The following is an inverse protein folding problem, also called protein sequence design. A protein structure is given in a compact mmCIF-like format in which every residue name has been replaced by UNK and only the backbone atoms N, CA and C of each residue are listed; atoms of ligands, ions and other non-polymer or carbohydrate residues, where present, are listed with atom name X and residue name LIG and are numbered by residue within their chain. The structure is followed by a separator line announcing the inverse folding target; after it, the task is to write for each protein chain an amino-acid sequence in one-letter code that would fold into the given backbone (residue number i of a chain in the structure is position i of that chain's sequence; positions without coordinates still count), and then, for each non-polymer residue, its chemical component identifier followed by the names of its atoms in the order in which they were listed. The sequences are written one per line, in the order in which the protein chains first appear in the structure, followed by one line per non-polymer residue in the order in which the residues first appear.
data_IF_326686450995
#
_entry.id   IF_326686450995
#
_cell.length_a   1.000
_cell.length_b   1.000
_cell.length_c   1.000
_cell.angle_alpha   90.00
_cell.angle_beta   90.00
_cell.angle_gamma   90.00
#
_symmetry.space_group_name_H-M   'P 1'
#
loop_
_entity.id
_entity.type
_entity.pdbx_description
1 polymer ?
#
# COMPACT_ATOMS: atom_id res chain seq x y z
N UNK A 1 -27.62 -27.82 0.07
CA UNK A 1 -28.72 -27.12 -0.70
C UNK A 1 -28.67 -25.57 -0.86
N UNK A 2 -28.20 -24.63 -1.72
CA UNK A 2 -27.87 -23.59 -2.34
C UNK A 2 -27.54 -22.38 -1.38
N UNK A 3 -26.19 -21.97 -1.25
CA UNK A 3 -25.74 -20.88 -1.30
C UNK A 3 -25.44 -20.29 -2.59
N UNK A 4 -26.04 -20.15 -3.45
CA UNK A 4 -25.46 -19.47 -4.78
C UNK A 4 -25.54 -18.15 -4.63
N UNK A 5 -24.69 -17.52 -4.46
CA UNK A 5 -24.10 -15.84 -5.14
C UNK A 5 -23.26 -16.46 -5.88
N UNK A 6 -23.01 -16.10 -6.96
CA UNK A 6 -22.10 -15.65 -8.16
C UNK A 6 -21.82 -14.04 -7.94
N UNK A 7 -20.63 -13.84 -6.62
CA UNK A 7 -20.34 -12.48 -6.61
C UNK A 7 -19.51 -12.25 -7.75
N UNK A 8 -20.26 -11.04 -8.81
CA UNK A 8 -19.85 -10.79 -10.24
C UNK A 8 -18.87 -9.74 -9.57
N UNK A 9 -17.47 -10.01 -9.70
CA UNK A 9 -16.74 -9.27 -9.73
C UNK A 9 -16.72 -7.98 -10.29
N UNK A 10 -17.24 -6.72 -10.19
CA UNK A 10 -17.18 -5.60 -10.66
C UNK A 10 -15.65 -5.26 -11.18
N UNK A 11 -15.03 -5.20 -12.07
CA UNK A 11 -14.05 -4.36 -12.71
C UNK A 11 -14.77 -3.22 -13.07
N UNK A 12 -14.18 -2.08 -11.99
CA UNK A 12 -14.86 -0.79 -12.72
C UNK A 12 -13.01 -0.35 -12.99
N UNK A 13 -13.41 0.24 -14.26
CA UNK A 13 -12.48 1.02 -14.67
C UNK A 13 -13.05 2.59 -14.39
N UNK A 14 -11.37 3.21 -14.29
CA UNK A 14 -11.86 4.79 -13.82
C UNK A 14 -10.32 5.46 -14.46
N UNK A 15 -11.37 6.55 -15.72
CA UNK A 15 -9.65 7.47 -16.26
C UNK A 15 -10.21 8.72 -16.21
N UNK A 16 -9.36 9.30 -15.68
CA UNK A 16 -9.88 10.54 -15.27
C UNK A 16 -8.96 11.91 -16.13
N UNK A 17 -9.45 12.86 -16.37
CA UNK A 17 -9.21 13.57 -17.38
C UNK A 17 -7.56 13.86 -17.16
N UNK A 18 -6.93 15.02 -18.21
CA UNK A 18 -5.60 15.13 -17.81
C UNK A 18 -5.24 16.19 -16.85
N UNK A 19 -6.59 16.88 -17.09
CA UNK A 19 -6.40 18.12 -15.85
C UNK A 19 -6.41 17.97 -14.10
N UNK A 20 -6.26 16.34 -14.03
CA UNK A 20 -6.48 16.12 -12.46
C UNK A 20 -5.19 15.82 -12.01
N UNK A 21 -5.35 17.39 -11.23
CA UNK A 21 -3.50 16.72 -10.62
C UNK A 21 -3.30 16.03 -9.42
N UNK A 22 -4.12 16.31 -8.68
CA UNK A 22 -4.71 15.32 -7.00
C UNK A 22 -5.68 14.45 -7.16
N UNK A 23 -5.32 13.31 -5.96
CA UNK A 23 -6.48 12.43 -6.35
C UNK A 23 -6.22 12.01 -4.80
N UNK A 24 -7.19 12.23 -3.97
CA UNK A 24 -7.24 11.58 -2.64
C UNK A 24 -8.44 10.11 -2.43
N UNK A 25 -7.97 9.20 -2.43
CA UNK A 25 -9.01 8.04 -1.93
C UNK A 25 -9.20 7.81 -0.90
N UNK A 26 -10.38 7.96 -0.46
CA UNK A 26 -10.67 7.95 1.61
C UNK A 26 -11.54 6.94 1.46
N UNK A 27 -11.70 5.85 2.37
CA UNK A 27 -12.52 4.59 2.20
C UNK A 27 -12.95 5.04 3.69
N UNK A 28 -14.29 4.69 3.75
CA UNK A 28 -15.36 4.85 4.87
C UNK A 28 -15.56 3.43 5.28
N UNK A 29 -14.56 2.48 6.08
CA UNK A 29 -15.57 1.37 6.10
C UNK A 29 -14.53 0.05 4.85
N UNK A 30 -13.66 -0.55 5.46
CA UNK A 30 -13.49 -2.18 5.49
C UNK A 30 -14.72 -2.85 3.86
N UNK A 31 -13.87 -2.67 2.98
CA UNK A 31 -14.01 -3.72 1.84
C UNK A 31 -13.80 -5.24 2.48
N UNK A 32 -14.46 -5.47 3.36
CA UNK A 32 -14.39 -7.26 3.64
C UNK A 32 -14.71 -8.23 3.01
N UNK A 33 -16.53 -7.64 2.17
CA UNK A 33 -17.18 -8.42 1.58
C UNK A 33 -17.42 -8.42 0.24
N UNK A 34 -16.75 -7.57 -0.69
CA UNK A 34 -16.41 -7.74 -2.08
C UNK A 34 -15.10 -6.75 -2.84
N UNK A 35 -14.12 -6.95 -3.02
CA UNK A 35 -13.37 -6.13 -3.57
C UNK A 35 -13.34 -6.24 -5.32
N UNK A 36 -14.35 -5.22 -5.43
CA UNK A 36 -14.52 -4.13 -6.37
C UNK A 36 -12.54 -4.01 -6.94
N UNK A 37 -12.98 -4.45 -7.92
CA UNK A 37 -11.23 -4.08 -8.85
C UNK A 37 -11.13 -2.83 -9.53
N UNK A 38 -10.34 -1.25 -8.83
CA UNK A 38 -10.45 -0.34 -10.17
C UNK A 38 -9.33 -0.55 -10.68
N UNK A 39 -9.64 -0.04 -11.61
CA UNK A 39 -8.32 0.26 -12.82
C UNK A 39 -8.58 1.82 -13.04
N UNK A 40 -7.22 2.57 -12.15
CA UNK A 40 -7.37 4.15 -12.24
C UNK A 40 -6.25 4.48 -13.11
N UNK A 41 -6.30 5.28 -14.17
CA UNK A 41 -5.33 5.40 -15.00
C UNK A 41 -5.64 7.50 -15.46
N UNK A 42 -4.47 8.17 -14.84
CA UNK A 42 -4.88 9.67 -14.59
C UNK A 42 -3.34 10.19 -15.29
N UNK A 43 -3.21 10.34 -16.17
CA UNK A 43 -1.79 10.88 -16.80
C UNK A 43 -1.30 12.11 -16.64
N UNK A 44 -2.26 12.92 -15.98
CA UNK A 44 -1.45 14.80 -15.17
C UNK A 44 -1.79 14.62 -13.90
N UNK A 45 -1.60 13.33 -13.23
CA UNK A 45 -1.75 13.22 -11.66
C UNK A 45 -0.24 13.32 -10.92
N UNK A 46 -0.15 14.45 -10.43
CA UNK A 46 1.10 14.83 -9.43
C UNK A 46 1.14 14.30 -8.04
N UNK A 47 -0.52 14.49 -7.30
CA UNK A 47 -0.50 14.02 -6.26
C UNK A 47 -1.54 12.76 -6.04
N UNK A 48 -1.27 11.59 -5.03
CA UNK A 48 -1.92 10.84 -5.01
C UNK A 48 -1.79 10.31 -3.33
N UNK A 49 -3.06 10.46 -2.79
CA UNK A 49 -3.26 9.72 -1.63
C UNK A 49 -4.55 8.96 -1.62
N UNK A 50 -3.85 7.40 -0.48
CA UNK A 50 -4.68 6.63 -0.24
C UNK A 50 -4.61 6.49 1.44
N UNK A 51 -5.58 7.04 2.17
CA UNK A 51 -6.13 7.08 3.34
C UNK A 51 -7.05 5.95 3.91
N UNK A 52 -7.06 5.95 5.48
CA UNK A 52 -8.28 5.43 6.08
C UNK A 52 -8.43 3.45 5.65
N UNK A 53 -7.22 3.29 5.69
CA UNK A 53 -7.40 1.36 6.02
C UNK A 53 -7.79 0.88 4.35
N UNK A 54 -7.66 1.50 3.34
CA UNK A 54 -7.98 0.90 2.23
C UNK A 54 -7.33 -0.15 1.60
N UNK A 55 -8.08 -1.05 1.21
CA UNK A 55 -7.74 -2.31 0.53
C UNK A 55 -7.02 -2.37 -0.61
N UNK A 56 -5.17 -2.48 -0.60
CA UNK A 56 -4.40 -2.05 -1.88
C UNK A 56 -4.66 -3.35 -2.73
N UNK A 57 -5.49 -4.58 -2.40
CA UNK A 57 -5.57 -5.53 -3.30
C UNK A 57 -7.12 -5.06 -4.34
N UNK A 58 -7.69 -3.78 -4.30
CA UNK A 58 -8.60 -3.48 -5.21
C UNK A 58 -8.37 -2.54 -5.83
N UNK A 59 -6.91 -2.31 -6.46
CA UNK A 59 -6.23 -1.61 -7.25
C UNK A 59 -4.88 -2.54 -8.08
N UNK A 60 -5.61 -3.53 -8.75
CA UNK A 60 -4.79 -4.30 -9.22
C UNK A 60 -4.21 -3.79 -10.35
N UNK A 61 -4.81 -2.47 -10.83
CA UNK A 61 -3.87 -1.74 -12.36
C UNK A 61 -4.14 -0.04 -11.88
N UNK A 62 -3.21 0.36 -11.25
CA UNK A 62 -3.22 2.20 -11.64
C UNK A 62 -1.76 2.52 -12.45
N UNK A 63 -1.80 3.62 -12.99
CA UNK A 63 -0.82 4.18 -13.73
C UNK A 63 -1.31 5.64 -13.75
N UNK A 64 0.22 6.48 -12.96
CA UNK A 64 0.21 7.84 -12.95
C UNK A 64 1.73 8.30 -13.54
N UNK A 65 1.79 8.36 -14.84
CA UNK A 65 2.98 8.63 -15.31
C UNK A 65 3.44 9.80 -14.92
N UNK A 66 2.78 11.01 -14.33
CA UNK A 66 3.26 12.60 -14.10
C UNK A 66 3.21 12.55 -12.17
N UNK A 67 3.20 10.92 -11.78
CA UNK A 67 3.08 11.24 -10.37
C UNK A 67 5.13 11.89 -9.68
N UNK A 68 4.48 13.06 -8.87
CA UNK A 68 5.38 12.76 -7.85
C UNK A 68 4.90 12.58 -6.31
N UNK A 69 4.43 13.11 -5.80
CA UNK A 69 4.01 12.65 -4.56
C UNK A 69 2.82 11.24 -4.14
N UNK A 70 3.12 10.15 -3.74
CA UNK A 70 2.46 9.63 -3.14
C UNK A 70 2.39 9.24 -1.44
N UNK A 71 1.02 8.95 -1.31
CA UNK A 71 1.04 9.23 0.70
C UNK A 71 0.29 7.45 0.18
N UNK A 72 0.48 6.52 1.35
CA UNK A 72 -0.28 5.30 1.12
C UNK A 72 0.05 5.08 2.84
N UNK A 73 -1.69 5.10 3.16
CA UNK A 73 -1.75 4.55 4.71
C UNK A 73 -3.33 3.76 4.65
N UNK A 74 -2.53 2.86 3.92
CA UNK A 74 -3.27 1.64 4.04
C UNK A 74 -3.09 0.11 5.09
N UNK A 75 -4.15 -0.33 4.84
CA UNK A 75 -4.78 -1.56 6.71
C UNK A 75 -4.53 -3.10 5.85
N UNK A 76 -3.72 -3.72 6.31
CA UNK A 76 -3.69 -5.27 6.60
C UNK A 76 -4.80 -5.93 7.01
N UNK A 77 -6.12 -5.99 6.40
CA UNK A 77 -6.62 -7.30 7.18
C UNK A 77 -6.04 -8.54 7.49
N UNK A 78 -6.35 -8.93 8.86
CA UNK A 78 -5.72 -10.41 9.24
C UNK A 78 -5.82 -11.52 8.39
N UNK A 79 -5.21 -11.55 7.43
CA UNK A 79 -5.51 -13.05 6.69
C UNK A 79 -4.40 -14.44 7.18
N UNK A 80 -5.39 -15.26 6.35
CA UNK A 80 -4.30 -16.52 7.36
C UNK A 80 -2.86 -16.43 6.51
N UNK A 81 -2.23 -17.40 7.20
CA UNK A 81 -0.95 -17.78 6.91
C UNK A 81 -0.82 -18.07 5.09
N UNK A 82 -1.57 -18.92 4.70
CA UNK A 82 -1.84 -19.09 3.23
C UNK A 82 -2.00 -17.99 2.02
N UNK A 83 -2.23 -16.85 2.31
CA UNK A 83 -2.95 -15.26 1.81
C UNK A 83 -1.95 -14.57 1.92
N UNK A 84 -0.78 -14.90 3.03
CA UNK A 84 0.16 -13.95 3.19
C UNK A 84 0.81 -13.57 2.03
N UNK A 85 1.28 -14.43 1.11
CA UNK A 85 1.86 -14.41 -0.19
C UNK A 85 1.11 -13.87 -1.39
N UNK A 86 0.15 -13.76 -1.47
CA UNK A 86 -0.80 -12.70 -2.44
C UNK A 86 -0.87 -11.48 -2.01
N UNK A 87 -1.12 -11.33 -0.73
CA UNK A 87 -1.49 -10.08 -0.10
C UNK A 87 -0.24 -9.23 -0.51
N UNK A 88 1.12 -9.63 -0.17
CA UNK A 88 2.22 -9.22 -0.10
C UNK A 88 2.48 -8.75 -2.18
N UNK A 89 1.84 -9.89 -3.00
CA UNK A 89 1.98 -9.82 -4.12
C UNK A 89 1.59 -8.56 -4.79
N UNK A 90 0.32 -8.56 -3.92
CA UNK A 90 -1.08 -7.28 -3.96
C UNK A 90 -0.48 -6.00 -3.93
N UNK A 91 0.33 -5.84 -2.61
CA UNK A 91 0.84 -4.59 -2.43
C UNK A 91 2.15 -4.71 -3.36
N UNK A 92 2.91 -5.31 -3.84
CA UNK A 92 3.81 -4.72 -5.17
C UNK A 92 3.18 -4.53 -6.19
N UNK A 93 2.23 -5.18 -6.55
CA UNK A 93 1.46 -4.83 -7.74
C UNK A 93 0.86 -3.52 -7.62
N UNK A 94 0.33 -2.57 -6.47
CA UNK A 94 -0.51 -1.59 -6.09
C UNK A 94 1.13 -0.65 -6.04
N UNK A 95 2.22 -1.44 -5.75
CA UNK A 95 3.51 -0.14 -5.12
C UNK A 95 3.83 -0.05 -6.76
N UNK A 96 4.64 -1.02 -7.64
CA UNK A 96 4.43 -0.56 -8.98
C UNK A 96 3.72 0.41 -9.46
N UNK A 97 2.33 0.48 -9.35
CA UNK A 97 1.41 1.61 -10.23
C UNK A 97 2.39 3.32 -9.79
N UNK A 98 2.70 3.07 -8.74
CA UNK A 98 3.14 4.53 -8.01
C UNK A 98 4.82 4.42 -8.58
N UNK A 99 5.55 3.61 -9.68
CA UNK A 99 6.90 3.53 -10.03
C UNK A 99 7.29 5.19 -9.96
N UNK A 100 6.97 5.65 -10.34
CA UNK A 100 6.98 7.37 -11.07
C UNK A 100 7.65 8.64 -10.01
N UNK A 101 6.90 8.02 -8.78
CA UNK A 101 6.84 8.46 -7.38
C UNK A 101 8.26 9.10 -6.85
N UNK A 102 8.21 10.53 -6.82
CA UNK A 102 9.69 11.10 -6.33
C UNK A 102 9.85 10.63 -4.56
N UNK A 103 8.63 11.62 -4.09
CA UNK A 103 8.54 11.51 -2.66
C UNK A 103 7.71 10.24 -2.32
N UNK A 104 7.80 8.87 -1.63
CA UNK A 104 6.65 8.16 -0.92
C UNK A 104 6.69 8.56 0.72
N UNK A 105 5.87 8.57 1.24
CA UNK A 105 4.98 8.17 2.31
C UNK A 105 3.95 7.04 2.71
N UNK A 106 5.08 5.91 3.39
CA UNK A 106 4.31 4.35 3.13
C UNK A 106 3.91 4.75 5.09
N UNK A 107 2.85 4.29 5.54
CA UNK A 107 2.53 3.59 6.34
C UNK A 107 3.25 2.40 7.27
N UNK A 108 3.86 2.91 8.38
CA UNK A 108 4.66 1.54 9.22
C UNK A 108 3.88 0.22 8.87
N UNK A 109 2.70 0.35 9.35
CA UNK A 109 1.86 -1.08 9.15
C UNK A 109 2.43 -2.22 7.94
N UNK A 110 2.32 -1.30 6.54
CA UNK A 110 2.51 -2.01 5.48
C UNK A 110 4.05 -2.88 5.72
N UNK A 111 5.19 -2.12 6.41
CA UNK A 111 6.32 -2.53 5.91
C UNK A 111 6.42 -3.80 6.92
N UNK A 112 5.76 -3.45 8.12
CA UNK A 112 6.08 -4.88 9.14
C UNK A 112 5.03 -6.11 9.02
N UNK A 113 3.70 -5.52 8.27
CA UNK A 113 2.93 -6.72 8.50
C UNK A 113 3.12 -7.11 7.37
N UNK A 114 3.41 -6.71 6.16
CA UNK A 114 3.84 -7.00 4.70
C UNK A 114 4.67 -7.39 4.45
N UNK A 115 5.71 -6.74 3.96
CA UNK A 115 6.73 -6.72 3.25
C UNK A 115 7.93 -7.69 4.27
N UNK A 116 7.59 -7.25 6.04
CA UNK A 116 8.49 -8.23 7.00
C UNK A 116 8.21 -9.42 7.05
N UNK A 117 6.78 -10.06 6.52
CA UNK A 117 6.87 -11.66 6.64
C UNK A 117 6.49 -12.56 6.29
N UNK A 118 6.50 -12.26 4.57
CA UNK A 118 7.35 -13.07 3.96
C UNK A 118 8.50 -13.21 3.75
N UNK A 119 9.50 -14.16 3.89
CA UNK A 119 10.69 -14.74 3.27
C UNK A 119 11.10 -15.04 1.86
N UNK A 120 11.86 -14.54 1.57
CA UNK A 120 12.53 -14.57 0.07
C UNK A 120 11.44 -14.01 -1.34
N UNK A 121 10.52 -13.42 -0.05
CA UNK A 121 9.41 -12.57 -1.32
C UNK A 121 10.53 -11.48 -2.26
N UNK A 122 11.13 -10.59 -1.51
CA UNK A 122 11.62 -9.68 -1.74
C UNK A 122 12.52 -9.88 -2.76
N UNK A 123 12.93 -10.93 -2.86
CA UNK A 123 14.52 -11.77 -3.69
C UNK A 123 14.30 -11.16 -4.98
N UNK A 124 13.14 -12.19 -5.19
CA UNK A 124 12.26 -11.82 -6.54
C UNK A 124 11.82 -11.39 -7.64
N UNK A 125 11.98 -9.81 -6.59
CA UNK A 125 11.13 -8.73 -7.12
C UNK A 125 12.03 -7.60 -7.30
N UNK A 126 11.81 -6.45 -8.73
CA UNK A 126 12.23 -5.37 -8.63
C UNK A 126 11.78 -4.57 -7.76
N UNK A 127 12.56 -3.55 -7.37
CA UNK A 127 11.71 -2.46 -6.62
C UNK A 127 10.52 -1.77 -7.41
N UNK A 128 10.07 -1.16 -6.17
CA UNK A 128 8.45 -0.57 -7.08
C UNK A 128 9.27 0.42 -7.81
N UNK A 129 10.18 1.44 -7.35
CA UNK A 129 10.44 2.63 -7.53
C UNK A 129 11.52 2.93 -8.16
N UNK A 130 10.97 4.14 -9.48
CA UNK A 130 12.41 4.11 -10.48
C UNK A 130 12.78 5.69 -10.11
N UNK A 131 12.24 6.45 -9.25
CA UNK A 131 12.72 7.71 -9.51
C UNK A 131 12.32 8.37 -8.04
N UNK A 132 12.51 7.65 -7.07
CA UNK A 132 12.03 8.05 -5.26
C UNK A 132 13.42 8.20 -4.74
N UNK A 133 13.18 9.81 -4.26
CA UNK A 133 14.21 10.67 -4.00
C UNK A 133 14.13 10.43 -2.55
N UNK A 134 12.78 10.24 -1.77
CA UNK A 134 12.86 10.08 -0.41
C UNK A 134 11.71 9.24 -0.19
N UNK A 135 12.04 8.25 0.57
CA UNK A 135 10.83 7.52 1.57
C UNK A 135 10.96 7.82 3.12
N UNK A 136 9.62 8.13 3.25
CA UNK A 136 8.92 8.63 4.80
C UNK A 136 8.22 7.51 5.25
N UNK A 137 8.58 7.02 5.97
CA UNK A 137 7.95 5.81 7.06
C UNK A 137 6.95 6.51 8.24
N UNK A 138 5.46 6.39 8.02
CA UNK A 138 4.52 7.09 9.09
C UNK A 138 4.44 6.04 9.78
N UNK A 139 4.27 5.94 11.43
CA UNK A 139 3.81 5.88 12.47
C UNK A 139 2.46 6.18 12.29
N UNK A 140 1.64 5.41 11.63
CA UNK A 140 0.07 6.27 12.15
C UNK A 140 -0.22 5.31 13.31
N UNK A 141 -0.83 6.08 14.08
CA UNK A 141 -1.56 5.91 15.67
C UNK A 141 -2.36 4.29 15.08
N UNK A 142 -2.26 3.16 15.84
CA UNK A 142 -3.76 2.48 15.91
C UNK A 142 -4.70 3.13 15.80
N UNK A 143 -5.78 3.24 14.59
CA UNK A 143 -7.07 3.34 14.62
C UNK A 143 -7.43 2.14 15.41
N UNK A 144 -8.08 1.85 16.61
CA UNK A 144 -8.59 1.04 17.19
C UNK A 144 -9.53 0.11 16.94
N UNK A 145 -9.30 -0.96 15.86
CA UNK A 145 -10.29 -1.93 15.33
C UNK A 145 -11.20 -2.14 16.75
N UNK A 146 -12.41 -2.60 16.43
CA UNK A 146 -13.76 -2.78 16.76
C UNK A 146 -12.80 -3.98 17.48
N UNK A 147 -13.31 -3.92 19.10
CA UNK A 147 -13.18 -5.20 19.64
C UNK A 147 -12.19 -6.80 19.62
N UNK A 148 -11.30 -6.89 20.02
CA UNK A 148 -10.26 -7.49 20.60
C UNK A 148 -9.85 -7.50 21.25
N UNK A 149 -9.36 -8.43 22.76
CA UNK A 149 -9.11 -7.94 23.79
C UNK A 149 -7.11 -7.89 24.06
N UNK A 150 -7.23 -7.44 25.02
CA UNK A 150 -5.72 -7.16 25.33
C UNK A 150 -4.71 -7.74 25.50
N UNK A 151 -3.44 -7.97 25.07
CA UNK A 151 -2.18 -7.93 25.05
C UNK A 151 -1.55 -8.49 23.93
N UNK A 152 -1.00 -6.99 23.83
CA UNK A 152 0.19 -6.82 22.55
C UNK A 152 0.98 -6.14 23.28
N UNK A 153 2.52 -6.94 23.50
CA UNK A 153 3.63 -6.96 24.32
C UNK A 153 4.09 -5.74 23.76
N UNK A 154 4.56 -4.19 24.58
CA UNK A 154 4.89 -2.90 24.04
C UNK A 154 6.87 -3.04 24.35
N UNK A 155 7.11 -4.56 24.08
CA UNK A 155 8.87 -4.45 24.46
C UNK A 155 9.63 -4.82 23.23
N UNK A 156 9.66 -4.80 22.29
CA UNK A 156 10.10 -4.58 21.04
C UNK A 156 10.45 -3.02 20.86
N UNK A 157 11.03 -2.37 20.32
CA UNK A 157 11.00 -1.06 19.79
C UNK A 157 11.48 -1.51 18.31
N UNK A 158 10.57 -1.05 17.34
CA UNK A 158 9.83 -0.47 15.86
C UNK A 158 11.10 -0.68 15.36
N UNK A 159 12.04 -1.96 15.05
CA UNK A 159 12.47 -1.94 13.85
C UNK A 159 12.18 -2.60 12.71
N UNK A 160 12.22 -1.76 11.38
CA UNK A 160 11.85 -2.24 10.05
C UNK A 160 13.34 -2.83 9.50
N UNK A 161 13.24 -4.33 9.34
CA UNK A 161 14.27 -5.08 8.30
C UNK A 161 14.79 -3.98 7.52
N UNK A 162 16.24 -3.57 7.95
CA UNK A 162 17.02 -3.20 7.02
C UNK A 162 17.30 -3.44 5.33
N UNK A 163 16.85 -4.85 5.42
CA UNK A 163 16.86 -4.98 3.88
C UNK A 163 15.68 -4.98 3.17
N UNK A 164 13.91 -4.59 3.94
CA UNK A 164 13.06 -3.83 3.25
C UNK A 164 13.33 -2.78 3.26
N UNK A 165 13.84 -1.84 3.81
CA UNK A 165 13.69 -0.66 3.26
C UNK A 165 15.42 -0.39 2.09
N UNK A 166 16.52 -1.19 2.10
CA UNK A 166 17.48 -1.27 1.23
C UNK A 166 16.56 -1.52 -0.12
N UNK A 167 15.83 -2.49 -0.28
CA UNK A 167 15.09 -3.05 -1.53
C UNK A 167 14.18 -2.14 -2.01
N UNK A 168 13.19 -1.24 -1.30
CA UNK A 168 12.43 -0.12 -1.71
C UNK A 168 13.27 1.10 -2.05
N UNK A 169 14.44 1.06 -1.71
CA UNK A 169 15.19 2.68 -2.38
C UNK A 169 16.18 1.93 -3.38
N UNK A 170 16.55 0.35 -3.56
CA UNK A 170 17.64 0.01 -4.83
C UNK A 170 17.10 0.29 -5.71
N UNK A 171 16.21 0.66 -6.05
CA UNK A 171 15.71 0.91 -7.77
C UNK A 171 15.66 2.22 -7.90
N UNK A 172 16.50 3.43 -7.08
CA UNK A 172 16.59 4.56 -7.45
C UNK A 172 18.04 5.68 -6.61
N UNK A 173 19.50 5.55 -7.63
CA UNK A 173 20.05 6.23 -6.71
C UNK A 173 20.54 6.97 -6.04
N UNK A 174 19.58 8.03 -5.79
CA UNK A 174 19.03 9.05 -5.00
C UNK A 174 18.56 9.05 -3.86
N UNK A 175 17.58 7.92 -3.55
CA UNK A 175 16.66 7.63 -2.38
C UNK A 175 17.33 7.96 -1.09
N UNK A 176 17.05 8.67 -0.18
CA UNK A 176 17.17 8.72 1.18
C UNK A 176 15.87 8.74 2.49
N UNK A 177 16.14 8.28 3.23
CA UNK A 177 14.56 7.66 4.36
C UNK A 177 14.95 8.36 5.29
N UNK A 178 13.59 9.01 5.66
CA UNK A 178 13.57 9.53 7.26
C UNK A 178 12.59 8.72 7.63
N UNK A 179 12.22 8.58 8.74
CA UNK A 179 11.22 8.32 9.58
C UNK A 179 10.94 9.45 11.02
N UNK A 180 9.52 9.90 10.37
CA UNK A 180 8.92 10.53 10.69
C UNK A 180 7.67 10.30 11.94
N UNK A 181 7.80 10.54 12.60
CA UNK A 181 7.15 10.08 14.03
C UNK A 181 5.87 11.16 14.03
N UNK A 182 5.11 11.65 12.92
CA UNK A 182 3.77 12.27 13.60
C UNK A 182 2.80 11.34 14.79
N UNK A 183 3.68 12.44 15.96
CA UNK A 183 2.40 12.03 17.26
C UNK A 183 1.48 12.91 17.45
#
# INVERSE_FOLDING_TARGET
MFFDKGSVKKHVKVTLGPNLVNLTIVAIECIQSNPHKFEIRAPGLEDFTLLHNCNYAGFPSIYFPALKHAVVDAFRPNYPQEHQREVCLSLFTFLRGLNNAEFVSLSYSIIQKTLSMVPGVLEHQPSPFRRLKSLTLKLTPYHKPCQIPAKVDHQKPWQIPAKVVSYLLSGSPAGTTDLLIES
#
